data_IF_020930687648
#
_entry.id   IF_020930687648
#
_cell.length_a   1.000
_cell.length_b   1.000
_cell.length_c   1.000
_cell.angle_alpha   90.00
_cell.angle_beta   90.00
_cell.angle_gamma   90.00
#
_symmetry.space_group_name_H-M   'P 1'
#
loop_
_entity.id
_entity.type
_entity.pdbx_description
1 polymer ?
#
# COMPACT_ATOMS: atom_id res chain seq x y z
N UNK A 1 36.57 -34.54 -32.76
CA UNK A 1 35.40 -33.44 -32.98
C UNK A 1 34.66 -34.05 -32.12
N UNK A 2 34.46 -33.80 -30.65
CA UNK A 2 33.52 -34.09 -29.97
C UNK A 2 33.55 -33.16 -28.74
N UNK A 3 33.41 -31.83 -29.30
CA UNK A 3 33.78 -30.45 -27.63
C UNK A 3 32.79 -29.86 -28.47
N UNK A 4 31.61 -29.52 -28.98
CA UNK A 4 30.41 -28.75 -29.02
C UNK A 4 29.00 -29.32 -28.28
N UNK A 5 29.19 -30.29 -27.90
CA UNK A 5 28.00 -30.94 -27.11
C UNK A 5 27.95 -30.94 -25.88
N UNK A 6 29.27 -31.24 -25.09
CA UNK A 6 29.71 -30.39 -24.15
C UNK A 6 29.22 -29.30 -22.93
N UNK A 7 29.82 -28.37 -24.35
CA UNK A 7 29.67 -26.81 -24.00
C UNK A 7 27.81 -26.55 -23.78
N UNK A 8 27.34 -27.02 -24.45
CA UNK A 8 25.87 -26.92 -25.14
C UNK A 8 24.92 -27.74 -23.63
N UNK A 9 25.49 -29.12 -23.58
CA UNK A 9 24.73 -29.53 -22.18
C UNK A 9 24.94 -28.60 -20.61
N UNK A 10 26.39 -28.04 -20.70
CA UNK A 10 26.72 -27.38 -19.68
C UNK A 10 26.44 -25.95 -19.35
N UNK A 11 25.78 -25.42 -20.80
CA UNK A 11 25.53 -24.09 -20.72
C UNK A 11 23.54 -24.74 -20.32
N UNK A 12 23.10 -25.44 -21.28
CA UNK A 12 21.65 -25.56 -20.66
C UNK A 12 21.58 -26.06 -19.21
N UNK A 13 21.57 -26.64 -18.91
CA UNK A 13 22.00 -27.40 -17.26
C UNK A 13 21.97 -26.06 -15.97
N UNK A 14 22.95 -25.04 -16.64
CA UNK A 14 23.26 -24.11 -15.78
C UNK A 14 22.31 -23.33 -16.30
N UNK A 15 21.51 -23.03 -17.33
CA UNK A 15 20.21 -21.94 -17.30
C UNK A 15 18.87 -23.12 -16.50
N UNK A 16 19.01 -23.83 -16.76
CA UNK A 16 17.91 -24.54 -16.24
C UNK A 16 17.82 -24.66 -14.15
N UNK A 17 19.43 -24.97 -14.25
CA UNK A 17 19.60 -24.53 -12.45
C UNK A 17 19.51 -23.25 -12.12
N UNK A 18 19.99 -22.28 -12.77
CA UNK A 18 19.11 -20.97 -12.85
C UNK A 18 17.91 -20.44 -12.69
N UNK A 19 17.36 -20.86 -13.85
CA UNK A 19 15.65 -20.62 -13.72
C UNK A 19 14.80 -21.59 -12.40
N UNK A 20 15.91 -22.57 -11.53
CA UNK A 20 15.27 -23.39 -10.66
C UNK A 20 15.72 -22.80 -9.43
N UNK A 21 16.22 -21.50 -9.39
CA UNK A 21 16.67 -20.89 -7.87
C UNK A 21 15.13 -20.76 -7.23
N UNK A 22 15.25 -21.63 -6.00
CA UNK A 22 14.37 -21.10 -5.30
C UNK A 22 13.67 -19.02 -5.39
N UNK A 23 12.71 -18.98 -5.94
CA UNK A 23 12.52 -17.64 -5.35
C UNK A 23 12.64 -16.43 -3.77
N UNK A 24 13.54 -16.00 -3.34
CA UNK A 24 13.69 -15.74 -2.06
C UNK A 24 12.07 -14.70 -1.41
N UNK A 25 11.74 -14.62 -0.24
CA UNK A 25 10.76 -14.28 0.09
C UNK A 25 10.48 -12.43 -0.39
N UNK A 26 11.94 -12.04 -0.81
CA UNK A 26 12.02 -10.42 -0.96
C UNK A 26 11.41 -10.75 -3.05
N UNK A 27 12.01 -11.12 -3.79
CA UNK A 27 12.46 -11.85 -5.30
C UNK A 27 10.83 -11.99 -4.64
N UNK A 28 9.43 -12.75 -4.03
CA UNK A 28 8.57 -13.01 -4.75
C UNK A 28 7.55 -11.37 -4.03
N UNK A 29 8.22 -11.01 -3.35
CA UNK A 29 7.21 -9.36 -3.15
C UNK A 29 7.64 -8.61 -4.23
N UNK A 30 9.08 -8.85 -4.99
CA UNK A 30 9.08 -7.81 -6.69
C UNK A 30 8.38 -8.02 -7.35
N UNK A 31 8.18 -9.28 -7.24
CA UNK A 31 7.27 -10.26 -8.40
C UNK A 31 5.70 -10.10 -8.47
N UNK A 32 5.22 -9.73 -7.00
CA UNK A 32 3.88 -9.69 -6.69
C UNK A 32 3.36 -8.15 -7.29
N UNK A 33 4.24 -7.17 -7.15
CA UNK A 33 4.51 -5.92 -6.86
C UNK A 33 4.53 -5.51 -9.00
N UNK A 34 5.41 -6.42 -9.20
CA UNK A 34 5.54 -6.37 -10.92
C UNK A 34 3.89 -6.54 -11.43
N UNK A 35 3.16 -7.91 -10.94
CA UNK A 35 2.14 -8.29 -11.89
C UNK A 35 1.23 -8.08 -10.57
N UNK A 36 1.13 -7.21 -10.10
CA UNK A 36 -0.72 -6.08 -9.41
C UNK A 36 -0.90 -7.11 -8.60
N UNK A 37 -0.30 -8.36 -7.98
CA UNK A 37 -0.68 -8.98 -7.26
C UNK A 37 -1.26 -8.51 -5.27
N UNK A 38 -1.30 -7.35 -5.73
CA UNK A 38 -1.63 -6.43 -4.26
C UNK A 38 -2.90 -5.85 -4.79
N UNK A 39 -4.15 -6.19 -4.14
CA UNK A 39 -5.03 -5.85 -4.36
C UNK A 39 -6.06 -4.53 -2.73
N UNK A 40 -6.31 -4.02 -3.12
CA UNK A 40 -7.65 -2.93 -2.13
C UNK A 40 -8.71 -3.68 -1.45
N UNK A 41 -9.03 -3.66 -0.73
CA UNK A 41 -10.35 -4.22 -0.10
C UNK A 41 -10.68 -3.22 0.82
N UNK A 42 -11.86 -2.56 0.54
CA UNK A 42 -12.45 -1.89 1.29
C UNK A 42 -13.86 -1.74 2.61
N UNK A 43 -13.49 -1.47 4.08
CA UNK A 43 -14.03 -1.37 4.76
C UNK A 43 -14.74 -0.71 4.97
N UNK A 44 -16.10 -0.45 4.96
CA UNK A 44 -16.73 0.59 4.91
C UNK A 44 -17.25 1.54 6.58
N UNK A 45 -17.20 2.70 6.21
CA UNK A 45 -16.66 3.33 7.81
C UNK A 45 -18.41 4.02 7.66
N UNK A 46 -19.49 3.56 8.98
CA UNK A 46 -20.83 4.29 8.92
C UNK A 46 -20.77 5.13 10.10
N UNK A 47 -20.67 6.25 10.05
CA UNK A 47 -21.10 7.40 11.32
C UNK A 47 -22.69 6.58 12.43
N UNK A 48 -21.65 6.58 13.37
CA UNK A 48 -22.48 6.06 14.53
C UNK A 48 -23.96 6.76 14.51
N UNK A 49 -23.46 8.00 14.66
CA UNK A 49 -24.85 9.01 14.61
C UNK A 49 -25.97 9.08 13.85
N UNK A 50 -25.61 8.82 12.16
CA UNK A 50 -26.88 8.58 11.62
C UNK A 50 -26.92 7.94 10.71
N UNK A 51 -25.67 6.67 11.22
CA UNK A 51 -25.68 5.34 10.24
C UNK A 51 -25.12 5.23 8.54
N UNK A 52 -25.28 6.82 8.30
CA UNK A 52 -24.78 7.17 6.95
C UNK A 52 -23.16 6.60 6.71
N UNK A 53 -23.10 6.30 5.73
CA UNK A 53 -21.66 5.93 4.86
C UNK A 53 -20.72 6.72 4.72
N UNK A 54 -19.69 7.54 6.07
CA UNK A 54 -19.05 8.65 6.04
C UNK A 54 -17.74 8.29 5.41
N UNK A 55 -17.01 6.73 4.76
CA UNK A 55 -15.53 6.82 4.62
C UNK A 55 -15.36 5.07 4.38
N UNK A 56 -14.44 4.63 3.77
CA UNK A 56 -13.52 3.92 4.46
C UNK A 56 -12.45 3.63 4.27
N UNK A 57 -11.86 2.44 5.03
CA UNK A 57 -10.28 2.24 4.76
C UNK A 57 -10.01 0.94 4.07
N UNK A 58 -8.63 1.50 3.71
CA UNK A 58 -8.17 0.61 2.42
C UNK A 58 -7.06 -0.47 3.05
N UNK A 59 -7.83 -1.96 3.02
CA UNK A 59 -6.96 -2.67 3.42
C UNK A 59 -6.31 -3.84 2.30
N UNK A 60 -4.95 -3.32 2.46
CA UNK A 60 -4.29 -4.61 1.47
C UNK A 60 -4.67 -5.95 1.53
N UNK A 61 -4.39 -6.64 0.13
CA UNK A 61 -4.39 -8.56 0.29
C UNK A 61 -3.36 -8.32 -0.82
N UNK A 62 -2.78 -9.70 -0.51
CA UNK A 62 -1.73 -9.89 -1.44
C UNK A 62 -2.24 -11.04 -2.15
N UNK A 63 -2.93 -11.39 -3.35
CA UNK A 63 -3.60 -11.85 -4.07
C UNK A 63 -2.66 -13.18 -4.94
N UNK A 64 -1.89 -14.08 -4.37
CA UNK A 64 -0.71 -14.56 -4.64
C UNK A 64 -1.34 -15.70 -6.05
N UNK A 65 -0.87 -16.26 -7.09
CA UNK A 65 -1.52 -16.95 -7.73
C UNK A 65 -1.43 -18.55 -7.54
N UNK A 66 -0.98 -19.30 -6.34
CA UNK A 66 -0.83 -20.51 -6.12
C UNK A 66 -1.36 -20.59 -4.67
N UNK A 67 -1.16 -19.75 -3.71
CA UNK A 67 -0.90 -19.88 -2.62
C UNK A 67 -2.49 -19.01 -1.81
N UNK A 68 -3.54 -18.34 -2.74
CA UNK A 68 -4.73 -17.61 -2.28
C UNK A 68 -4.27 -16.27 -2.03
N UNK A 69 -5.28 -15.85 -1.15
CA UNK A 69 -4.99 -14.99 -0.41
C UNK A 69 -3.94 -14.79 0.97
N UNK A 70 -3.03 -13.77 0.88
CA UNK A 70 -2.05 -13.86 2.16
C UNK A 70 -2.02 -12.30 2.80
N UNK A 71 -2.58 -12.34 4.07
CA UNK A 71 -2.77 -11.53 4.88
C UNK A 71 -1.74 -10.62 5.22
N UNK A 72 -2.09 -9.03 5.52
CA UNK A 72 -0.85 -8.37 5.70
C UNK A 72 0.09 -8.37 6.76
N UNK A 73 0.01 -9.44 7.82
CA UNK A 73 1.04 -9.31 8.73
C UNK A 73 1.57 -10.92 8.44
N UNK A 74 1.73 -11.09 7.08
CA UNK A 74 2.59 -12.34 6.66
C UNK A 74 3.68 -11.53 5.62
N UNK A 75 3.23 -10.38 5.18
CA UNK A 75 3.91 -9.66 4.27
C UNK A 75 4.56 -8.21 4.70
N UNK A 76 3.63 -7.64 5.00
CA UNK A 76 3.78 -6.16 5.51
C UNK A 76 5.23 -5.88 6.32
N UNK A 77 5.94 -6.76 7.52
CA UNK A 77 7.14 -6.58 7.96
C UNK A 77 8.11 -7.07 7.31
N UNK A 78 8.53 -7.80 6.04
CA UNK A 78 9.13 -7.52 4.73
C UNK A 78 9.10 -6.88 4.10
N UNK A 79 8.15 -6.02 3.92
CA UNK A 79 7.77 -5.35 2.22
C UNK A 79 8.37 -3.93 3.42
N UNK A 80 8.04 -3.40 4.27
CA UNK A 80 9.04 -2.47 5.29
C UNK A 80 10.21 -2.20 5.38
N UNK A 81 10.70 -3.58 5.83
CA UNK A 81 12.29 -3.57 6.10
C UNK A 81 12.89 -3.79 4.65
N UNK A 82 12.74 -3.97 3.52
CA UNK A 82 12.82 -4.18 2.42
C UNK A 82 12.65 -3.14 1.65
N UNK A 83 12.02 -1.88 2.19
CA UNK A 83 11.21 -0.44 1.45
C UNK A 83 10.36 -0.61 0.37
N UNK A 84 9.74 -1.80 0.46
CA UNK A 84 9.45 -2.43 -0.61
C UNK A 84 7.70 -1.81 -0.11
N UNK A 85 7.27 -1.60 0.71
CA UNK A 85 5.97 -0.90 1.20
C UNK A 85 5.66 0.22 0.22
N UNK A 86 6.58 0.95 0.63
CA UNK A 86 6.26 2.38 -0.12
C UNK A 86 5.75 2.27 -1.73
N UNK A 87 6.56 1.90 -2.64
CA UNK A 87 6.03 1.63 -3.85
C UNK A 87 4.47 0.03 -4.37
N UNK A 88 4.63 -0.35 -3.05
CA UNK A 88 3.05 -1.39 -2.84
C UNK A 88 2.26 -0.39 -2.59
N UNK A 89 2.39 0.58 -1.45
CA UNK A 89 1.17 1.58 -1.32
C UNK A 89 1.05 2.52 -2.66
N UNK A 90 2.01 3.03 -3.36
CA UNK A 90 1.69 3.68 -5.01
C UNK A 90 0.71 3.10 -5.65
N UNK A 91 1.02 1.49 -5.72
CA UNK A 91 0.37 0.55 -6.76
C UNK A 91 -1.16 0.69 -5.96
N UNK A 92 -1.18 0.56 -4.39
CA UNK A 92 -2.68 0.24 -4.14
C UNK A 92 -3.57 1.77 -4.19
N UNK A 93 -2.76 2.96 -3.77
CA UNK A 93 -3.80 3.70 -4.63
C UNK A 93 -3.84 4.75 -5.55
N UNK A 94 -2.92 4.06 -6.66
CA UNK A 94 -3.42 4.05 -8.35
C UNK A 94 -4.76 3.06 -8.42
N UNK A 95 -4.66 2.10 -7.57
CA UNK A 95 -5.45 0.96 -7.60
C UNK A 95 -7.00 1.29 -7.41
N UNK A 96 -7.19 2.47 -6.40
CA UNK A 96 -7.92 2.96 -5.31
C UNK A 96 -8.67 4.15 -6.13
N UNK A 97 -8.07 4.73 -6.70
CA UNK A 97 -8.34 6.14 -7.58
C UNK A 97 -8.90 5.27 -9.02
N UNK A 98 -8.79 3.91 -9.18
CA UNK A 98 -9.14 3.63 -10.44
C UNK A 98 -10.72 3.24 -10.12
N UNK A 99 -10.46 2.08 -8.87
CA UNK A 99 -11.94 1.88 -8.55
C UNK A 99 -12.97 3.16 -8.08
N UNK A 100 -12.49 4.12 -7.58
CA UNK A 100 -13.72 5.26 -6.62
C UNK A 100 -13.83 5.85 -7.90
N UNK A 101 -13.07 6.46 -8.33
CA UNK A 101 -13.21 7.52 -9.36
C UNK A 101 -14.66 7.50 -10.20
N UNK A 102 -14.61 6.20 -10.87
CA UNK A 102 -15.58 6.49 -11.94
C UNK A 102 -16.66 6.45 -10.93
N UNK A 103 -17.36 5.81 -9.50
CA UNK A 103 -18.26 6.01 -8.29
C UNK A 103 -18.74 7.12 -7.93
N UNK A 104 -17.20 7.85 -8.02
CA UNK A 104 -17.12 9.41 -7.16
C UNK A 104 -18.19 9.88 -7.27
N UNK A 105 -19.53 10.48 -8.05
CA UNK A 105 -20.46 10.72 -7.96
C UNK A 105 -21.62 10.37 -7.14
N UNK A 106 -21.83 8.90 -7.00
CA UNK A 106 -22.50 8.18 -5.78
C UNK A 106 -21.94 8.29 -4.04
N UNK A 107 -20.72 8.61 -4.03
CA UNK A 107 -19.58 8.61 -2.63
C UNK A 107 -20.56 9.76 -2.03
N UNK A 108 -20.35 9.97 -0.82
CA UNK A 108 -20.98 11.47 0.22
C UNK A 108 -19.83 12.58 -0.21
N UNK A 109 -20.19 13.72 -0.11
CA UNK A 109 -19.07 14.72 0.03
C UNK A 109 -18.06 14.39 1.44
N UNK A 110 -17.28 15.04 0.84
CA UNK A 110 -16.03 14.91 2.01
C UNK A 110 -15.84 13.39 2.63
N UNK A 111 -16.05 12.42 1.65
CA UNK A 111 -15.97 10.76 1.86
C UNK A 111 -14.45 10.54 2.46
N UNK A 112 -14.07 10.23 3.39
CA UNK A 112 -12.56 9.55 3.62
C UNK A 112 -12.18 8.18 3.56
N UNK A 113 -11.04 8.62 2.81
CA UNK A 113 -10.36 6.87 2.79
C UNK A 113 -9.06 7.39 3.03
N UNK A 114 -9.02 6.37 3.86
CA UNK A 114 -8.42 5.47 5.41
C UNK A 114 -7.37 4.80 4.28
N UNK A 115 -6.01 5.17 4.32
CA UNK A 115 -4.65 4.30 4.00
C UNK A 115 -3.88 4.56 4.93
N UNK A 116 -3.23 3.14 5.37
CA UNK A 116 -2.36 2.55 6.57
C UNK A 116 -0.70 2.70 6.24
N UNK A 117 -0.16 3.64 7.05
CA UNK A 117 1.71 3.52 6.48
C UNK A 117 2.32 3.39 7.89
N UNK A 118 3.44 3.35 7.27
CA UNK A 118 4.56 2.89 8.06
C UNK A 118 5.75 4.22 8.06
N UNK A 119 6.48 4.22 9.03
CA UNK A 119 8.01 5.44 8.75
C UNK A 119 8.72 4.82 7.67
N UNK A 120 8.50 3.36 6.90
CA UNK A 120 9.44 3.17 6.12
C UNK A 120 8.92 4.05 4.73
N UNK A 121 7.58 4.74 4.73
CA UNK A 121 7.09 5.36 3.56
C UNK A 121 7.96 6.81 4.02
N UNK A 122 8.03 7.15 4.82
CA UNK A 122 8.78 8.99 4.97
C UNK A 122 10.45 8.52 4.57
N UNK A 123 10.75 7.66 4.43
CA UNK A 123 12.10 7.05 3.80
C UNK A 123 12.20 6.85 2.67
N UNK A 124 11.23 6.77 1.84
CA UNK A 124 11.06 6.69 0.44
C UNK A 124 10.53 7.86 -0.39
N UNK A 125 11.17 8.19 -1.75
CA UNK A 125 10.84 8.81 -2.42
C UNK A 125 9.09 8.89 -2.59
N UNK A 126 8.29 10.39 -3.30
CA UNK A 126 7.29 9.85 -3.85
C UNK A 126 6.01 9.93 -3.33
N UNK A 127 5.64 9.21 -1.90
CA UNK A 127 4.75 9.94 -0.83
C UNK A 127 3.80 11.08 -1.21
N UNK A 128 4.55 12.37 -1.57
CA UNK A 128 3.92 13.14 -1.56
C UNK A 128 3.18 13.35 -2.96
N UNK A 129 4.08 13.03 -3.55
CA UNK A 129 3.39 13.13 -5.06
C UNK A 129 1.88 12.27 -5.17
N UNK A 130 2.46 11.20 -4.94
CA UNK A 130 1.13 9.81 -4.88
C UNK A 130 -0.55 10.72 -4.00
N UNK A 131 0.23 11.61 -3.03
CA UNK A 131 -1.09 11.49 -2.44
C UNK A 131 -1.67 13.37 -3.17
N UNK A 132 -1.05 14.14 -3.70
CA UNK A 132 -1.12 15.22 -4.46
C UNK A 132 -2.02 14.50 -6.07
N UNK A 133 -1.18 13.43 -6.43
CA UNK A 133 -1.62 12.76 -7.50
C UNK A 133 -3.29 12.43 -6.95
N UNK A 134 -3.41 11.63 -5.98
CA UNK A 134 -4.48 10.95 -5.73
C UNK A 134 -5.48 11.94 -5.11
N UNK A 135 -5.52 12.63 -4.63
CA UNK A 135 -6.11 13.69 -4.67
C UNK A 135 -6.78 14.61 -5.83
N UNK A 136 -5.90 14.64 -6.97
CA UNK A 136 -6.32 15.58 -7.71
C UNK A 136 -7.12 14.77 -8.98
N UNK A 137 -7.20 13.76 -8.77
CA UNK A 137 -7.98 12.39 -9.50
C UNK A 137 -9.44 12.68 -8.99
N UNK A 138 -9.94 12.92 -8.35
CA UNK A 138 -11.33 13.12 -7.74
C UNK A 138 -11.44 14.59 -7.89
N UNK A 139 -13.02 14.96 -7.76
CA UNK A 139 -13.48 16.09 -7.51
C UNK A 139 -13.48 16.94 -6.35
N UNK A 140 -13.35 18.39 -6.76
CA UNK A 140 -12.72 19.09 -5.91
C UNK A 140 -13.73 18.79 -4.00
N UNK A 141 -13.30 18.58 -3.21
CA UNK A 141 -14.01 18.16 -2.20
C UNK A 141 -14.48 16.81 -2.16
N UNK A 142 -14.81 16.20 -3.02
CA UNK A 142 -15.44 15.20 -2.91
C UNK A 142 -14.60 13.77 -2.24
N UNK A 143 -13.51 13.89 -1.85
CA UNK A 143 -12.48 12.91 -1.32
C UNK A 143 -11.84 13.54 -0.26
N UNK A 144 -11.88 12.80 1.11
CA UNK A 144 -10.53 13.15 1.48
C UNK A 144 -9.67 12.00 2.04
N UNK A 145 -8.29 12.19 1.31
CA UNK A 145 -7.33 11.26 2.04
C UNK A 145 -6.91 11.58 3.92
N UNK A 146 -7.00 10.17 3.87
CA UNK A 146 -6.73 9.86 5.76
C UNK A 146 -5.45 8.76 5.60
N UNK A 147 -4.15 9.17 5.96
CA UNK A 147 -2.86 8.70 6.11
C UNK A 147 -2.63 7.96 7.82
N UNK A 148 -3.23 6.64 7.89
CA UNK A 148 -3.15 6.43 9.31
C UNK A 148 -2.08 5.68 9.99
N UNK A 149 -1.39 5.99 10.89
CA UNK A 149 -0.38 5.80 11.81
C UNK A 149 -0.51 5.04 12.60
N UNK A 150 0.14 3.64 12.93
CA UNK A 150 -0.15 2.98 14.18
C UNK A 150 0.82 3.27 15.21
N UNK A 151 0.13 3.11 16.42
CA UNK A 151 0.92 3.74 17.70
C UNK A 151 2.25 3.47 17.74
N UNK A 152 2.61 2.54 17.38
CA UNK A 152 4.28 1.56 17.16
C UNK A 152 4.93 2.40 16.58
N UNK A 153 4.72 3.12 15.36
CA UNK A 153 4.79 3.86 14.35
C UNK A 153 5.29 5.40 14.79
N UNK A 154 4.84 6.06 16.19
CA UNK A 154 4.79 7.01 16.43
C UNK A 154 6.41 7.50 16.80
N UNK A 155 7.04 6.64 17.57
CA UNK A 155 8.24 6.85 18.19
C UNK A 155 9.58 7.14 17.49
N UNK A 156 9.21 6.42 16.08
CA UNK A 156 10.32 6.99 14.98
C UNK A 156 10.02 8.19 13.98
N UNK A 157 9.52 9.11 14.26
CA UNK A 157 9.13 10.53 13.50
C UNK A 157 10.31 11.34 13.80
N UNK A 158 11.28 11.16 13.03
CA UNK A 158 12.31 12.62 12.51
C UNK A 158 11.87 13.98 12.38
N UNK A 159 12.64 14.58 12.57
CA UNK A 159 12.99 16.17 11.92
C UNK A 159 11.88 16.13 10.40
N UNK A 160 12.72 15.52 9.50
CA UNK A 160 12.30 15.15 7.85
C UNK A 160 11.30 15.03 7.94
N UNK A 161 10.09 13.34 8.92
CA UNK A 161 9.06 13.26 8.81
C UNK A 161 8.17 14.37 9.31
N UNK A 162 8.56 15.10 10.14
CA UNK A 162 7.87 16.29 10.69
C UNK A 162 7.07 17.55 9.36
N UNK A 163 8.13 17.87 8.89
CA UNK A 163 8.31 18.68 7.92
C UNK A 163 7.68 17.95 6.32
N UNK A 164 7.56 16.54 6.20
CA UNK A 164 6.76 16.36 5.20
C UNK A 164 5.49 16.30 5.66
N UNK A 165 5.12 16.20 6.78
CA UNK A 165 3.57 15.69 7.76
C UNK A 165 3.19 17.03 7.28
N UNK A 166 3.69 18.15 8.07
CA UNK A 166 3.32 20.14 7.77
C UNK A 166 2.83 20.13 6.20
N UNK A 167 3.61 19.31 5.31
CA UNK A 167 3.37 20.03 3.70
C UNK A 167 2.39 19.16 3.38
N UNK A 168 2.14 18.00 3.60
CA UNK A 168 0.99 16.87 3.30
C UNK A 168 -0.19 17.43 4.31
N UNK A 169 -0.29 17.38 5.02
CA UNK A 169 -1.33 18.50 6.04
C UNK A 169 -1.65 19.85 5.04
N UNK A 170 -0.65 21.09 4.50
CA UNK A 170 -1.36 21.88 3.99
C UNK A 170 -1.58 21.72 2.62
N UNK A 171 -1.95 20.00 2.16
CA UNK A 171 -2.49 19.84 0.69
C UNK A 171 -3.63 19.54 0.63
N UNK A 172 -3.87 19.18 2.22
CA UNK A 172 -5.08 18.74 2.34
C UNK A 172 -5.56 17.02 2.94
N UNK A 173 -4.01 16.54 3.07
CA UNK A 173 -3.81 15.01 3.49
C UNK A 173 -4.61 15.30 5.09
N UNK A 174 -4.83 14.51 5.55
CA UNK A 174 -5.36 14.10 7.01
C UNK A 174 -4.34 12.92 7.46
N UNK A 175 -3.96 12.76 8.84
CA UNK A 175 -3.70 12.15 9.91
C UNK A 175 -4.64 11.82 10.67
N UNK A 176 -4.40 10.17 10.85
CA UNK A 176 -4.84 9.61 11.89
C UNK A 176 -3.83 8.61 12.48
N UNK A 177 -4.20 8.67 13.71
CA UNK A 177 -3.47 7.17 14.42
C UNK A 177 -4.47 6.12 14.93
N UNK A 178 -4.15 5.02 14.36
CA UNK A 178 -4.67 3.90 14.20
C UNK A 178 -4.18 2.69 15.57
N UNK A 179 -5.56 2.60 16.68
CA UNK A 179 -4.84 2.15 17.28
C UNK A 179 -5.28 0.29 17.15
N UNK A 180 -4.40 -0.34 16.99
CA UNK A 180 -4.55 -1.60 16.97
C UNK A 180 -4.65 -2.39 18.38
N UNK A 181 -5.94 -2.64 18.52
CA UNK A 181 -6.68 -3.74 19.75
C UNK A 181 -7.91 -3.05 20.37
N UNK A 182 -8.16 -1.95 20.33
CA UNK A 182 -9.24 -1.33 21.00
C UNK A 182 -10.75 -1.36 20.15
N UNK A 183 -11.16 -2.34 19.65
CA UNK A 183 -12.60 -1.92 18.42
C UNK A 183 -13.28 -0.98 19.02
N UNK A 184 -12.89 0.48 19.66
CA UNK A 184 -13.82 1.21 19.70
C UNK A 184 -13.34 2.27 19.00
N UNK A 185 -14.29 3.22 17.97
CA UNK A 185 -13.49 4.44 17.29
C UNK A 185 -13.94 5.87 18.55
N UNK A 186 -12.43 6.10 19.25
CA UNK A 186 -12.78 7.60 20.16
C UNK A 186 -13.26 8.69 19.21
N UNK A 187 -14.47 9.10 18.88
CA UNK A 187 -14.43 10.58 18.37
C UNK A 187 -14.02 11.30 19.77
N UNK A 188 -13.96 12.14 19.59
CA UNK A 188 -13.78 13.45 20.85
C UNK A 188 -13.64 14.54 19.26
#
# INVERSE_FOLDING_TARGET
>A
YMFPVSIFGGILTAFLMYRRRPSTPIDMLKNALAHGEFRPYFQPIISAKNHQLTGCEVLIRWHHPVSGIIPPDQFIPLAESTGLIAPITQQLMSQVEHSLNPVAHFLPDQFNIGINISPAHFLSPGLEDSCIKFLSTFPKGKVKLVLELTERNQLSVTAESKALFAKLHQQGVLFALDDFGTGYPTHS
#
